data_IF_005654270709
#
_entry.id   IF_005654270709
#
_cell.length_a   1.000
_cell.length_b   1.000
_cell.length_c   1.000
_cell.angle_alpha   90.00
_cell.angle_beta   90.00
_cell.angle_gamma   90.00
#
_symmetry.space_group_name_H-M   'P 1'
#
loop_
_entity.id
_entity.type
_entity.pdbx_description
1 polymer ?
#
# COMPACT_ATOMS: atom_id res chain seq x y z
N UNK A 1 -2.43 19.44 -7.34
CA UNK A 1 -2.33 17.95 -8.31
C UNK A 1 -1.81 17.29 -7.36
N UNK A 2 -1.96 15.48 -7.87
CA UNK A 2 -1.37 14.66 -7.21
C UNK A 2 -0.41 14.04 -8.51
N UNK A 3 0.93 13.83 -8.52
CA UNK A 3 1.53 12.89 -9.33
C UNK A 3 1.65 11.54 -8.95
N UNK A 4 2.06 10.44 -9.26
CA UNK A 4 2.02 9.08 -9.25
C UNK A 4 3.56 8.91 -9.37
N UNK A 5 4.72 8.89 -8.81
CA UNK A 5 5.93 8.74 -8.68
C UNK A 5 6.80 7.58 -9.43
N UNK A 6 5.99 6.51 -8.98
CA UNK A 6 6.62 4.98 -9.09
C UNK A 6 5.45 4.23 -8.23
N UNK A 7 5.45 2.90 -8.60
CA UNK A 7 4.47 2.00 -8.34
C UNK A 7 5.47 0.56 -8.37
N UNK A 8 4.67 -0.18 -7.55
CA UNK A 8 5.94 -1.68 -7.33
C UNK A 8 4.63 -2.80 -6.62
N UNK A 9 4.37 -3.68 -6.62
CA UNK A 9 3.95 -5.24 -6.54
C UNK A 9 4.67 -5.27 -4.99
N UNK A 10 4.12 -5.57 -4.20
CA UNK A 10 4.09 -5.81 -2.79
C UNK A 10 3.01 -6.17 -1.81
N UNK A 11 3.58 -7.09 -0.92
CA UNK A 11 2.37 -7.59 0.60
C UNK A 11 2.37 -6.32 1.29
N UNK A 12 1.33 -5.76 1.72
CA UNK A 12 1.69 -4.33 2.87
C UNK A 12 1.23 -5.05 4.26
N UNK A 13 2.85 -5.00 4.91
CA UNK A 13 1.96 -5.39 6.35
C UNK A 13 2.27 -4.28 7.49
N UNK A 14 1.35 -4.47 8.69
CA UNK A 14 1.35 -3.42 9.53
C UNK A 14 1.85 -4.04 11.12
N UNK A 15 2.82 -3.57 11.65
CA UNK A 15 3.40 -4.25 13.12
C UNK A 15 2.97 -3.88 14.06
N UNK A 16 2.19 -4.86 14.62
CA UNK A 16 1.58 -4.86 15.57
C UNK A 16 2.28 -4.99 17.14
N UNK A 17 2.23 -3.90 17.40
CA UNK A 17 3.43 -3.76 18.63
C UNK A 17 3.15 -4.54 20.04
N UNK A 18 1.48 -4.67 20.12
CA UNK A 18 1.28 -5.25 21.41
C UNK A 18 1.37 -7.01 21.48
N UNK A 19 1.56 -7.74 19.63
CA UNK A 19 1.27 -8.64 19.64
C UNK A 19 3.15 -9.17 19.16
N UNK A 20 3.76 -8.15 19.19
CA UNK A 20 5.29 -8.58 18.70
C UNK A 20 5.32 -9.32 17.19
N UNK A 21 4.29 -8.71 16.09
CA UNK A 21 4.07 -9.53 15.08
C UNK A 21 3.58 -8.74 13.65
N UNK A 22 4.48 -9.24 12.77
CA UNK A 22 3.58 -8.33 11.33
C UNK A 22 1.91 -8.88 11.12
N UNK A 23 0.90 -7.90 11.03
CA UNK A 23 -0.24 -8.71 10.40
C UNK A 23 -0.73 -7.43 8.78
N UNK A 24 -1.28 -8.43 8.40
CA UNK A 24 -1.68 -8.02 6.77
C UNK A 24 -2.59 -6.34 7.12
N UNK A 25 -2.26 -5.67 6.08
CA UNK A 25 -2.63 -4.01 6.08
C UNK A 25 -4.18 -4.49 5.46
N UNK A 26 -4.93 -3.87 6.33
CA UNK A 26 -6.51 -3.34 5.97
C UNK A 26 -7.00 -5.07 6.31
N UNK A 27 -6.88 -5.95 6.97
CA UNK A 27 -7.18 -7.10 7.59
C UNK A 27 -7.28 -7.73 6.42
N UNK A 28 -7.72 -9.25 7.04
CA UNK A 28 -7.84 -10.40 6.22
C UNK A 28 -7.06 -10.80 6.00
N UNK A 29 -7.02 -12.28 4.89
CA UNK A 29 -5.59 -12.62 4.24
C UNK A 29 -4.56 -11.51 3.73
N UNK A 30 -3.19 -12.12 3.73
CA UNK A 30 -2.36 -11.65 3.20
C UNK A 30 -2.40 -11.56 1.77
N UNK A 31 -2.79 -11.10 0.67
CA UNK A 31 -2.23 -10.45 -0.50
C UNK A 31 -1.68 -9.42 -1.22
N UNK A 32 -1.14 -9.51 -2.07
CA UNK A 32 -0.21 -8.60 -2.94
C UNK A 32 -1.19 -7.52 -3.01
N UNK A 33 -0.64 -6.12 -3.11
CA UNK A 33 -1.01 -5.33 -3.70
C UNK A 33 0.10 -4.52 -4.66
N UNK A 34 -1.07 -3.39 -5.16
CA UNK A 34 0.04 -2.63 -5.77
C UNK A 34 0.25 -0.97 -5.06
N UNK A 35 1.33 -0.74 -5.04
CA UNK A 35 1.90 0.10 -3.76
C UNK A 35 2.18 1.41 -4.90
N UNK A 36 1.41 2.61 -4.53
CA UNK A 36 2.52 3.88 -5.12
C UNK A 36 2.59 5.02 -4.50
N UNK A 37 3.82 5.41 -4.83
CA UNK A 37 3.93 6.61 -4.11
C UNK A 37 3.43 7.74 -5.03
N UNK A 38 2.47 8.83 -4.32
CA UNK A 38 2.14 10.35 -4.62
C UNK A 38 2.45 11.27 -4.07
N UNK A 39 2.76 12.57 -4.96
CA UNK A 39 3.43 13.70 -4.74
C UNK A 39 2.59 14.79 -5.04
N UNK A 40 2.13 15.67 -3.87
CA UNK A 40 1.21 16.66 -4.25
C UNK A 40 2.02 17.78 -4.23
N UNK A 41 1.44 18.67 -5.13
CA UNK A 41 1.93 20.09 -5.17
C UNK A 41 1.55 21.08 -4.85
N UNK A 42 2.26 21.09 -3.26
CA UNK A 42 1.87 22.08 -2.32
C UNK A 42 3.59 22.67 -2.06
N UNK A 43 3.66 23.66 -1.14
CA UNK A 43 4.43 24.20 -0.95
C UNK A 43 4.91 24.52 0.53
N UNK A 44 5.07 23.35 1.27
CA UNK A 44 6.03 22.31 0.64
C UNK A 44 5.35 21.39 0.35
N UNK A 45 5.98 20.32 -0.90
CA UNK A 45 5.34 19.18 -1.34
C UNK A 45 5.32 18.45 -0.02
N UNK A 46 4.00 17.78 -0.08
CA UNK A 46 3.50 16.15 0.50
C UNK A 46 3.82 15.01 -0.33
N UNK A 47 3.92 13.70 0.56
CA UNK A 47 4.39 13.08 0.00
C UNK A 47 3.13 11.87 0.64
N UNK A 48 3.00 10.74 -0.06
CA UNK A 48 1.63 9.63 0.66
C UNK A 48 2.57 8.37 -0.46
N UNK A 49 2.09 7.36 0.54
CA UNK A 49 1.92 6.07 -0.05
C UNK A 49 0.87 5.26 -0.12
N UNK A 50 0.19 4.68 -1.03
CA UNK A 50 -1.01 4.18 -0.84
C UNK A 50 -0.73 2.84 -1.52
N UNK A 51 -1.46 1.60 -0.78
CA UNK A 51 -1.35 0.06 -1.21
C UNK A 51 -3.32 -0.22 -1.20
N UNK A 52 -3.32 -0.61 -2.84
CA UNK A 52 -4.50 -1.09 -2.67
C UNK A 52 -4.13 -2.43 -3.08
N UNK A 53 -4.84 -4.05 -2.47
CA UNK A 53 -4.79 -4.60 -2.41
C UNK A 53 -5.37 -5.53 -4.04
N UNK A 54 -4.91 -6.31 -4.83
CA UNK A 54 -4.81 -7.06 -6.03
C UNK A 54 -6.05 -7.95 -5.74
N UNK A 55 -7.18 -7.95 -6.12
CA UNK A 55 -8.10 -9.56 -6.29
C UNK A 55 -7.07 -10.31 -6.90
N UNK A 56 -7.10 -11.43 -6.24
CA UNK A 56 -6.86 -12.75 -7.35
C UNK A 56 -7.45 -12.74 -8.94
N UNK A 57 -6.28 -12.89 -9.86
CA UNK A 57 -7.55 -13.17 -11.39
C UNK A 57 -7.76 -14.28 -10.91
N UNK A 58 -9.38 -13.41 -11.46
CA UNK A 58 -10.14 -14.62 -11.81
C UNK A 58 -10.24 -15.40 -12.78
N UNK A 59 -8.87 -17.16 -12.57
CA UNK A 59 -9.07 -17.56 -13.57
C UNK A 59 -10.23 -18.25 -13.93
N UNK A 60 -10.98 -17.93 -15.24
CA UNK A 60 -12.34 -18.23 -16.11
C UNK A 60 -11.87 -20.20 -16.49
#
# INVERSE_FOLDING_TARGET
SETALCSARATVMLYDDGNKKWVAAGGGAQAPSRVQIYRSAGAPPAFRVVGRKMQPDQQV
#
